data_IF_357093253962
#
_entry.id   IF_357093253962
#
_cell.length_a   1.000
_cell.length_b   1.000
_cell.length_c   1.000
_cell.angle_alpha   90.00
_cell.angle_beta   90.00
_cell.angle_gamma   90.00
#
_symmetry.space_group_name_H-M   'P 1'
#
loop_
_entity.id
_entity.type
_entity.pdbx_description
1 polymer ?
#
# COMPACT_ATOMS: atom_id res chain seq x y z
N UNK A 1 28.99 -4.91 -67.20
CA UNK A 1 27.57 -5.19 -67.05
C UNK A 1 27.86 -6.37 -66.70
N UNK A 2 27.28 -6.99 -65.15
CA UNK A 2 26.35 -7.89 -64.97
C UNK A 2 26.21 -7.78 -63.46
N UNK A 3 24.66 -7.10 -63.43
CA UNK A 3 24.26 -6.84 -61.83
C UNK A 3 24.09 -8.44 -61.42
N UNK A 4 24.42 -8.80 -60.31
CA UNK A 4 23.60 -9.94 -59.43
C UNK A 4 23.01 -9.32 -58.47
N UNK A 5 21.62 -9.50 -57.58
CA UNK A 5 20.40 -8.75 -57.09
C UNK A 5 20.65 -9.29 -55.65
N UNK A 6 20.08 -9.04 -54.22
CA UNK A 6 20.02 -9.69 -53.22
C UNK A 6 20.35 -11.27 -52.89
N UNK A 7 20.58 -10.90 -51.05
CA UNK A 7 19.56 -10.73 -50.17
C UNK A 7 19.54 -10.35 -48.71
N UNK A 8 18.97 -9.31 -48.54
CA UNK A 8 18.91 -9.00 -46.80
C UNK A 8 18.37 -10.03 -46.07
N UNK A 9 19.74 -10.70 -45.31
CA UNK A 9 19.25 -10.86 -44.14
C UNK A 9 19.04 -9.96 -43.05
N UNK A 10 17.68 -10.25 -42.56
CA UNK A 10 17.28 -9.81 -41.33
C UNK A 10 17.63 -10.52 -40.42
N UNK A 11 18.04 -10.71 -39.26
CA UNK A 11 18.18 -10.92 -38.16
C UNK A 11 16.89 -10.35 -37.24
N UNK A 12 15.61 -10.97 -37.68
CA UNK A 12 14.54 -11.11 -36.23
C UNK A 12 15.14 -11.55 -34.98
N UNK A 13 15.83 -10.88 -34.30
CA UNK A 13 15.62 -11.31 -32.63
C UNK A 13 14.04 -11.05 -32.39
N UNK A 14 13.99 -12.74 -32.60
CA UNK A 14 11.86 -12.59 -32.07
C UNK A 14 12.81 -11.71 -30.68
N UNK A 15 11.42 -11.20 -30.46
CA UNK A 15 11.26 -10.83 -28.74
C UNK A 15 10.44 -12.26 -28.78
N UNK A 16 10.85 -13.13 -28.14
CA UNK A 16 10.09 -13.84 -27.18
C UNK A 16 9.37 -13.06 -26.27
N UNK A 17 8.47 -13.00 -26.60
CA UNK A 17 7.00 -12.57 -25.96
C UNK A 17 6.64 -13.49 -24.59
N UNK A 18 7.58 -14.24 -24.34
CA UNK A 18 7.32 -14.86 -23.04
C UNK A 18 5.88 -14.51 -22.47
N UNK A 19 4.61 -14.97 -22.52
CA UNK A 19 3.51 -14.73 -21.52
C UNK A 19 4.20 -15.54 -20.03
N UNK A 20 4.19 -14.46 -19.45
CA UNK A 20 4.98 -14.96 -18.18
C UNK A 20 3.99 -16.20 -17.49
N UNK A 21 3.70 -17.25 -17.36
CA UNK A 21 2.69 -18.17 -17.25
C UNK A 21 1.97 -17.16 -15.93
N UNK A 22 0.70 -17.44 -16.20
CA UNK A 22 -0.34 -16.63 -15.20
C UNK A 22 0.02 -16.87 -13.40
N UNK A 23 0.56 -18.00 -13.43
CA UNK A 23 1.12 -18.43 -12.19
C UNK A 23 2.60 -17.99 -11.52
N UNK A 24 3.19 -17.61 -12.04
CA UNK A 24 4.47 -16.84 -11.89
C UNK A 24 3.91 -14.76 -11.72
N UNK A 25 2.93 -14.50 -12.23
CA UNK A 25 2.56 -12.92 -11.91
C UNK A 25 1.62 -13.00 -10.75
N UNK A 26 0.66 -14.46 -10.31
CA UNK A 26 0.00 -14.76 -9.42
C UNK A 26 1.01 -14.78 -8.10
N UNK A 27 1.95 -15.59 -8.11
CA UNK A 27 2.80 -15.62 -6.99
C UNK A 27 3.69 -14.64 -6.46
N UNK A 28 3.92 -13.64 -7.50
CA UNK A 28 4.87 -12.60 -7.79
C UNK A 28 4.10 -11.63 -6.72
N UNK A 29 2.57 -11.62 -7.34
CA UNK A 29 1.67 -10.45 -6.83
C UNK A 29 1.36 -11.19 -5.52
N UNK A 30 1.37 -12.27 -4.93
CA UNK A 30 0.72 -12.75 -3.58
C UNK A 30 2.19 -12.35 -2.82
N UNK A 31 3.19 -12.62 -2.84
CA UNK A 31 4.57 -12.29 -2.07
C UNK A 31 4.81 -10.57 -2.26
N UNK A 32 4.56 -9.99 -2.80
CA UNK A 32 4.84 -8.31 -3.21
C UNK A 32 3.75 -8.24 -2.26
N UNK A 33 2.51 -9.03 -2.40
CA UNK A 33 1.37 -8.10 -1.16
C UNK A 33 1.83 -8.32 0.34
N UNK A 34 2.55 -9.97 0.37
CA UNK A 34 2.11 -10.23 2.07
C UNK A 34 3.53 -9.19 2.38
N UNK A 35 4.81 -8.75 1.90
CA UNK A 35 5.89 -8.00 1.93
C UNK A 35 5.55 -6.76 2.57
N UNK A 36 4.30 -6.09 1.70
CA UNK A 36 4.09 -4.74 1.70
C UNK A 36 3.69 -4.75 3.16
N UNK A 37 2.39 -5.58 3.36
CA UNK A 37 1.44 -5.73 4.61
C UNK A 37 2.84 -5.84 6.09
N UNK A 38 3.37 -7.03 5.48
CA UNK A 38 4.60 -6.90 6.98
C UNK A 38 5.19 -5.70 7.03
N UNK A 39 5.31 -4.95 5.86
CA UNK A 39 6.17 -3.28 6.39
C UNK A 39 5.62 -2.49 6.86
N UNK A 40 4.37 -2.82 6.56
CA UNK A 40 3.52 -1.70 6.98
C UNK A 40 3.11 -1.87 8.83
N UNK A 41 3.15 -3.26 9.15
CA UNK A 41 2.81 -3.60 10.07
C UNK A 41 4.11 -3.03 11.16
N UNK A 42 5.55 -3.14 10.38
CA UNK A 42 6.76 -3.05 11.31
C UNK A 42 6.78 -1.50 11.59
N UNK A 43 6.59 -0.80 10.46
CA UNK A 43 6.97 0.74 10.37
C UNK A 43 5.76 1.05 11.67
N UNK A 44 4.45 0.91 11.39
CA UNK A 44 3.61 1.86 11.96
C UNK A 44 3.84 1.22 13.85
N UNK A 45 4.19 0.21 13.84
CA UNK A 45 4.91 -0.22 14.95
C UNK A 45 6.27 0.43 15.82
N UNK A 46 6.80 0.76 14.54
CA UNK A 46 7.97 1.85 15.07
C UNK A 46 7.64 2.86 15.28
N UNK A 47 6.81 3.76 14.42
CA UNK A 47 6.42 5.32 14.22
C UNK A 47 6.07 5.68 16.20
N UNK A 48 5.28 4.09 16.73
CA UNK A 48 4.95 4.95 17.91
C UNK A 48 5.54 4.75 18.82
N UNK A 49 7.26 4.79 18.85
CA UNK A 49 7.96 4.87 19.34
C UNK A 49 9.41 5.89 18.64
N UNK A 50 9.19 6.50 17.71
CA UNK A 50 10.48 6.89 17.23
C UNK A 50 9.83 8.59 16.62
N UNK A 51 8.32 8.46 16.03
CA UNK A 51 7.93 9.80 16.38
C UNK A 51 8.16 10.94 17.37
N UNK A 52 8.12 11.96 17.13
CA UNK A 52 7.88 13.30 18.22
C UNK A 52 6.70 13.05 18.63
N UNK A 53 6.56 13.19 20.38
CA UNK A 53 5.20 12.90 20.70
C UNK A 53 4.06 13.99 20.67
N UNK A 54 4.73 15.30 20.03
CA UNK A 54 4.25 16.60 19.30
C UNK A 54 3.64 16.18 18.02
N UNK A 55 4.05 15.15 17.36
CA UNK A 55 3.36 14.33 15.93
C UNK A 55 2.43 13.32 16.30
N UNK A 56 2.93 12.79 17.09
CA UNK A 56 1.79 11.37 18.08
C UNK A 56 0.49 11.86 18.45
N UNK A 57 0.62 13.42 19.14
CA UNK A 57 -0.44 13.83 19.32
C UNK A 57 -1.65 14.60 18.14
N UNK A 58 -1.07 14.28 17.12
CA UNK A 58 -1.69 15.68 16.22
C UNK A 58 -2.83 14.51 15.67
N UNK A 59 -3.97 15.53 15.68
CA UNK A 59 -5.68 15.07 15.65
C UNK A 59 -5.86 14.50 13.94
N UNK A 60 -6.44 13.19 13.83
CA UNK A 60 -6.91 13.19 12.51
C UNK A 60 -8.19 12.26 12.55
N UNK A 61 -8.68 12.56 11.33
CA UNK A 61 -10.24 11.71 11.14
C UNK A 61 -10.21 10.74 11.87
N UNK A 62 -11.52 10.00 12.62
CA UNK A 62 -11.48 8.76 13.57
C UNK A 62 -12.09 8.03 12.61
N UNK A 63 -11.28 6.97 11.84
CA UNK A 63 -11.74 5.94 11.34
C UNK A 63 -11.82 4.75 12.20
N UNK A 64 -11.78 4.41 13.58
CA UNK A 64 -11.35 3.57 14.38
C UNK A 64 -12.51 2.44 14.13
N UNK A 65 -13.83 2.72 13.34
CA UNK A 65 -14.57 2.00 13.80
C UNK A 65 -14.58 1.19 12.47
N UNK A 66 -13.92 1.13 11.69
CA UNK A 66 -13.01 -0.07 10.70
C UNK A 66 -12.39 -0.77 11.09
N UNK A 67 -12.17 -0.86 12.47
CA UNK A 67 -11.11 -1.81 13.09
C UNK A 67 -11.59 -3.16 13.24
N UNK A 68 -12.79 -3.42 13.33
CA UNK A 68 -13.73 -4.28 14.21
C UNK A 68 -13.49 -5.95 13.28
N UNK A 69 -13.47 -6.02 12.53
CA UNK A 69 -13.49 -7.23 11.60
C UNK A 69 -12.11 -7.19 10.33
N UNK A 70 -11.77 -8.25 9.78
CA UNK A 70 -10.86 -8.21 8.79
C UNK A 70 -11.13 -7.95 7.79
N UNK A 71 -12.53 -7.55 7.42
CA UNK A 71 -13.36 -6.98 6.15
C UNK A 71 -12.93 -5.54 6.40
N UNK A 72 -13.31 -5.02 7.76
CA UNK A 72 -13.29 -3.29 7.84
C UNK A 72 -11.99 -3.24 8.01
N UNK A 73 -11.25 -3.97 8.76
CA UNK A 73 -9.42 -3.48 8.06
C UNK A 73 -9.03 -3.62 7.32
N UNK A 74 -9.67 -4.08 6.03
CA UNK A 74 -9.12 -3.87 4.84
C UNK A 74 -10.04 -2.60 4.12
N UNK A 75 -11.06 -1.94 4.63
CA UNK A 75 -11.63 -0.48 4.11
C UNK A 75 -10.71 0.33 5.05
N UNK A 76 -10.09 0.19 6.79
CA UNK A 76 -9.02 0.78 6.93
C UNK A 76 -8.12 1.55 6.17
N UNK A 77 -7.17 -0.33 6.00
CA UNK A 77 -6.18 0.06 5.39
C UNK A 77 -6.28 0.74 3.91
N UNK A 78 -7.24 1.41 2.97
CA UNK A 78 -7.56 2.39 2.08
C UNK A 78 -7.52 3.89 2.92
N UNK A 79 -8.61 3.85 4.38
CA UNK A 79 -8.77 4.99 4.91
C UNK A 79 -7.43 5.63 5.71
N UNK A 80 -6.31 4.52 5.86
CA UNK A 80 -5.27 5.14 6.69
C UNK A 80 -4.57 5.49 5.05
N UNK A 81 -4.51 4.73 4.04
CA UNK A 81 -3.23 5.57 3.50
C UNK A 81 -3.82 7.08 3.00
N UNK A 82 -4.64 7.47 2.93
CA UNK A 82 -5.24 9.05 2.64
C UNK A 82 -4.98 9.59 3.38
N UNK A 83 -5.31 9.16 5.36
CA UNK A 83 -5.23 10.16 6.09
C UNK A 83 -3.36 10.10 6.65
N UNK A 84 -2.81 9.33 6.66
CA UNK A 84 -1.28 9.21 6.30
C UNK A 84 -0.52 10.38 5.30
N UNK A 85 -1.29 10.29 4.27
CA UNK A 85 -0.47 10.94 3.34
C UNK A 85 -0.94 12.45 3.51
N UNK A 86 -2.30 12.93 4.21
CA UNK A 86 -1.99 14.51 4.85
C UNK A 86 -1.35 14.83 5.89
N UNK A 87 -0.40 13.80 6.16
CA UNK A 87 0.42 14.14 7.52
C UNK A 87 1.61 14.32 6.57
N UNK A 88 2.65 15.29 7.29
CA UNK A 88 3.34 15.84 6.50
C UNK A 88 4.90 14.79 6.23
N UNK A 89 5.08 14.43 4.79
CA UNK A 89 5.71 13.80 3.78
C UNK A 89 6.85 13.31 4.59
N UNK A 90 7.77 14.07 5.28
CA UNK A 90 8.68 14.12 6.36
C UNK A 90 9.04 13.26 7.72
N UNK A 91 7.85 13.18 8.22
CA UNK A 91 7.17 12.66 9.19
C UNK A 91 7.57 11.04 9.32
N UNK A 92 7.08 10.35 8.20
CA UNK A 92 7.74 9.05 7.54
C UNK A 92 8.68 8.44 7.23
N UNK A 93 10.12 9.25 7.54
CA UNK A 93 11.09 9.16 6.50
C UNK A 93 11.05 9.41 5.48
N UNK A 94 12.24 8.95 4.64
CA UNK A 94 12.21 9.07 3.19
C UNK A 94 10.94 8.74 2.53
N UNK A 95 10.52 9.53 1.62
CA UNK A 95 9.36 10.16 0.93
C UNK A 95 7.97 9.32 1.68
N UNK A 96 7.94 9.86 2.43
CA UNK A 96 6.58 8.75 3.57
C UNK A 96 6.67 7.40 3.22
N UNK A 97 7.86 6.63 3.95
CA UNK A 97 7.72 5.49 3.38
C UNK A 97 6.51 3.82 3.62
N UNK A 98 5.53 4.54 4.76
CA UNK A 98 5.04 3.88 5.12
C UNK A 98 3.64 4.03 3.92
N UNK A 99 3.37 5.18 3.58
CA UNK A 99 2.43 5.94 2.27
C UNK A 99 2.90 4.68 1.31
N UNK A 100 3.93 4.62 0.99
CA UNK A 100 4.20 3.95 -0.24
C UNK A 100 4.09 2.62 -0.26
N UNK A 101 3.98 2.14 0.66
CA UNK A 101 3.78 0.62 1.05
C UNK A 101 1.94 0.40 0.76
N UNK A 102 1.51 1.09 1.61
CA UNK A 102 0.26 1.15 1.50
C UNK A 102 -0.38 1.50 0.43
N UNK A 103 -0.48 2.05 -0.27
CA UNK A 103 -0.70 1.90 -1.82
C UNK A 103 -0.24 1.22 -2.61
N UNK A 104 0.59 0.67 -2.57
CA UNK A 104 0.76 -0.80 -3.20
C UNK A 104 0.44 -2.05 -2.41
N UNK A 105 0.09 -1.50 -1.59
CA UNK A 105 -1.16 -3.01 -1.07
C UNK A 105 -2.43 -2.76 -1.32
N UNK A 106 -2.76 -1.37 -1.28
CA UNK A 106 -4.23 -1.12 -1.50
C UNK A 106 -4.24 -0.89 -2.96
N UNK A 107 -3.72 -0.95 -3.65
CA UNK A 107 -3.79 -0.76 -5.37
C UNK A 107 -3.96 -2.25 -5.82
N UNK A 108 -3.71 -3.17 -4.48
CA UNK A 108 -3.77 -4.65 -5.28
C UNK A 108 -5.45 -5.43 -4.30
N UNK A 109 -5.69 -4.85 -3.32
CA UNK A 109 -7.15 -4.84 -2.75
C UNK A 109 -8.47 -4.10 -3.58
N UNK A 110 -7.98 -3.59 -4.76
CA UNK A 110 -9.01 -3.00 -5.19
C UNK A 110 -9.83 -2.21 -4.40
N UNK A 111 -9.21 -1.18 -3.34
CA UNK A 111 -9.71 -0.33 -2.82
C UNK A 111 -11.05 0.83 -3.35
N UNK A 112 -12.45 0.19 -2.74
CA UNK A 112 -13.67 1.21 -3.30
C UNK A 112 -13.31 1.80 -2.05
N UNK A 113 -12.21 3.67 -2.53
CA UNK A 113 -12.62 4.62 -1.60
C UNK A 113 -13.87 4.89 -1.12
N UNK A 114 -14.34 4.79 -0.18
CA UNK A 114 -15.99 4.88 -0.04
C UNK A 114 -15.79 6.62 0.48
N UNK A 115 -16.38 7.04 -0.27
CA UNK A 115 -16.11 8.50 -0.45
C UNK A 115 -17.09 8.63 1.19
N UNK A 116 -16.30 9.07 2.12
CA UNK A 116 -16.72 9.76 2.99
C UNK A 116 -17.88 10.77 2.92
N UNK A 117 -19.26 11.21 2.55
CA UNK A 117 -19.95 11.92 2.72
C UNK A 117 -19.91 12.97 3.22
N UNK A 118 -19.48 14.09 2.49
CA UNK A 118 -19.64 15.26 3.00
C UNK A 118 -19.21 15.68 4.58
N UNK A 119 -18.00 16.43 4.58
CA UNK A 119 -17.54 17.03 6.01
C UNK A 119 -18.47 17.04 7.20
N UNK A 120 -18.47 15.83 7.71
CA UNK A 120 -19.38 15.96 8.87
C UNK A 120 -17.73 17.14 9.86
N UNK A 121 -18.36 17.64 10.82
CA UNK A 121 -17.39 17.42 12.70
C UNK A 121 -17.56 16.06 12.59
N UNK A 122 -16.76 14.98 12.26
CA UNK A 122 -15.89 13.79 12.54
C UNK A 122 -15.62 14.01 13.93
N UNK A 123 -15.71 12.62 14.71
CA UNK A 123 -14.19 12.42 15.63
C UNK A 123 -13.03 12.59 15.33
N UNK A 124 -11.90 13.11 16.45
CA UNK A 124 -10.93 12.66 15.71
C UNK A 124 -10.31 12.14 16.75
N UNK A 125 -9.20 11.35 16.26
CA UNK A 125 -8.36 10.62 17.39
C UNK A 125 -6.47 10.93 17.09
N UNK A 126 -6.06 10.59 17.75
CA UNK A 126 -4.23 10.72 17.61
C UNK A 126 -3.87 10.04 16.42
N UNK A 127 -2.69 10.56 15.91
CA UNK A 127 -1.88 9.73 14.94
C UNK A 127 -1.17 8.56 15.65
N UNK A 128 -0.93 8.31 16.72
CA UNK A 128 -0.87 6.97 17.81
C UNK A 128 -1.38 6.12 17.80
N UNK A 129 -2.91 6.48 17.91
CA UNK A 129 -4.14 5.22 18.25
C UNK A 129 -4.48 4.62 16.57
N UNK A 130 -4.43 5.70 15.51
CA UNK A 130 -4.24 5.17 14.31
C UNK A 130 -3.57 4.86 13.87
N UNK A 131 -1.78 4.39 14.40
CA UNK A 131 -1.00 3.74 14.60
C UNK A 131 -0.85 2.63 14.78
N UNK A 132 -1.28 2.22 16.16
CA UNK A 132 -1.87 1.32 16.69
C UNK A 132 -3.08 0.21 16.23
N UNK A 133 -3.87 0.88 15.47
CA UNK A 133 -5.02 0.21 14.88
C UNK A 133 -4.13 -0.82 13.45
N UNK A 134 -3.62 0.60 13.26
CA UNK A 134 -2.72 0.19 11.67
C UNK A 134 -1.99 -1.14 12.07
N UNK A 135 -1.42 -1.51 12.97
CA UNK A 135 -0.49 -2.53 13.04
C UNK A 135 -1.42 -3.51 13.57
N UNK A 136 -2.73 -3.99 14.01
CA UNK A 136 -3.27 -4.42 14.88
C UNK A 136 -4.18 -5.12 13.66
N UNK A 137 -4.34 -4.20 12.64
CA UNK A 137 -5.65 -4.69 12.06
C UNK A 137 -4.45 -5.26 10.68
N UNK A 138 -3.18 -5.01 10.29
CA UNK A 138 -2.06 -5.99 9.86
C UNK A 138 -2.02 -7.50 10.22
N UNK A 139 -2.03 -6.98 11.25
CA UNK A 139 -1.44 -8.52 12.13
C UNK A 139 -2.82 -9.22 11.58
N UNK A 140 -4.52 -8.65 12.42
CA UNK A 140 -5.67 -9.82 11.86
C UNK A 140 -5.87 -9.94 10.37
N UNK A 141 -5.53 -9.51 9.22
CA UNK A 141 -5.15 -9.57 7.85
C UNK A 141 -4.30 -10.67 7.70
N UNK A 142 -2.88 -10.61 8.50
CA UNK A 142 -2.02 -11.53 7.99
C UNK A 142 -2.07 -12.85 9.02
N UNK A 143 -3.24 -12.78 10.18
CA UNK A 143 -3.61 -13.75 10.36
C UNK A 143 -4.35 -14.88 9.99
N UNK A 144 -5.18 -14.61 8.83
CA UNK A 144 -5.96 -15.31 7.96
C UNK A 144 -4.87 -16.42 7.04
N UNK A 145 -5.34 -17.71 6.87
CA UNK A 145 -4.87 -18.07 5.69
C UNK A 145 -5.49 -17.90 4.78
#
# INVERSE_FOLDING_TARGET
>A
MKTAILLLSVAMVLFDSGTLPANAAAHRQHRSHNSNLEAIISMAGQYTHTLSEELLETLLIDVTHLTATTTKCKEFFCEAETILASVKNDAFGEEGKIVRHLRVYNKLQKCTVVKSQDQVEGNQVELRRLLLDLKECGQKINSKP
#
